data_IF_971722529243
#
_entry.id   IF_971722529243
#
_cell.length_a   1.000
_cell.length_b   1.000
_cell.length_c   1.000
_cell.angle_alpha   90.00
_cell.angle_beta   90.00
_cell.angle_gamma   90.00
#
_symmetry.space_group_name_H-M   'P 1'
#
loop_
_entity.id
_entity.type
_entity.pdbx_description
1 polymer ?
#
# COMPACT_ATOMS: atom_id res chain seq x y z
N UNK A 1 13.22 49.98 -44.85
CA UNK A 1 13.28 49.05 -44.01
C UNK A 1 12.74 49.09 -42.39
N UNK A 2 11.44 48.90 -42.17
CA UNK A 2 11.04 49.28 -40.64
C UNK A 2 10.68 47.52 -39.79
N UNK A 3 11.66 47.44 -39.50
CA UNK A 3 11.01 46.11 -38.55
C UNK A 3 10.23 46.38 -37.23
N UNK A 4 9.05 46.22 -37.17
CA UNK A 4 8.03 46.41 -35.90
C UNK A 4 7.98 44.89 -35.79
N UNK A 5 8.92 44.92 -34.50
CA UNK A 5 9.00 43.81 -33.56
C UNK A 5 7.78 43.73 -32.84
N UNK A 6 6.61 43.67 -33.08
CA UNK A 6 5.57 43.20 -31.94
C UNK A 6 6.16 42.51 -31.03
N UNK A 7 6.74 42.76 -29.75
CA UNK A 7 7.02 41.45 -28.54
C UNK A 7 5.66 41.93 -27.99
N UNK A 8 4.70 41.08 -28.38
CA UNK A 8 3.75 40.25 -27.46
C UNK A 8 4.31 39.55 -26.37
N UNK A 9 4.07 40.45 -25.00
CA UNK A 9 4.28 40.36 -23.93
C UNK A 9 3.19 39.22 -22.94
N UNK A 10 3.51 38.18 -23.35
CA UNK A 10 2.90 37.02 -22.76
C UNK A 10 3.26 37.33 -20.92
N UNK A 11 2.06 38.13 -20.31
CA UNK A 11 2.01 38.02 -19.06
C UNK A 11 1.26 36.60 -18.73
N UNK A 12 2.34 35.58 -18.76
CA UNK A 12 2.11 34.62 -17.79
C UNK A 12 2.11 34.72 -17.09
N UNK A 13 1.06 34.88 -16.07
CA UNK A 13 1.05 34.77 -14.32
C UNK A 13 0.95 33.50 -14.40
N UNK A 14 2.38 32.74 -14.26
CA UNK A 14 2.83 31.72 -13.62
C UNK A 14 2.57 31.63 -12.12
N UNK A 15 1.29 30.86 -12.14
CA UNK A 15 0.26 30.08 -10.97
C UNK A 15 1.67 29.54 -10.13
N UNK A 16 2.21 30.58 -8.85
CA UNK A 16 3.30 30.10 -8.50
C UNK A 16 2.68 29.33 -7.17
N UNK A 17 2.80 27.90 -7.09
CA UNK A 17 2.09 27.16 -6.01
C UNK A 17 3.22 27.62 -4.70
N UNK A 18 2.17 28.32 -4.01
CA UNK A 18 2.96 28.53 -2.25
C UNK A 18 3.65 27.48 -2.21
N UNK A 19 4.86 27.14 -1.17
CA UNK A 19 5.64 26.34 -0.55
C UNK A 19 4.60 25.59 0.46
N UNK A 20 3.71 26.05 0.87
CA UNK A 20 2.49 25.13 1.72
C UNK A 20 1.98 24.71 0.90
N UNK A 21 1.23 24.89 -0.28
CA UNK A 21 0.70 23.92 -0.99
C UNK A 21 1.35 22.80 -1.74
N UNK A 22 2.90 23.10 -1.98
CA UNK A 22 3.73 22.38 -3.04
C UNK A 22 4.21 21.08 -1.89
N UNK A 23 3.98 21.42 -0.18
CA UNK A 23 3.97 20.27 0.90
C UNK A 23 2.77 19.57 0.50
N UNK A 24 1.50 20.08 0.50
CA UNK A 24 0.31 19.28 1.03
C UNK A 24 0.24 17.96 -0.19
N UNK A 25 0.78 18.79 -1.66
CA UNK A 25 1.01 18.11 -2.93
C UNK A 25 1.94 16.85 -2.56
N UNK A 26 2.77 17.10 -2.07
CA UNK A 26 3.95 15.85 -2.17
C UNK A 26 3.36 15.01 -1.01
N UNK A 27 3.10 15.65 -0.07
CA UNK A 27 2.65 14.25 1.05
C UNK A 27 1.03 13.40 0.25
N UNK A 28 0.63 13.94 -0.41
CA UNK A 28 -0.73 13.06 -1.15
C UNK A 28 -0.06 11.90 -2.02
N UNK A 29 0.87 13.37 -2.75
CA UNK A 29 2.14 11.91 -3.66
C UNK A 29 2.73 11.03 -2.77
N UNK A 30 2.89 11.46 -1.03
CA UNK A 30 3.61 9.91 -0.92
C UNK A 30 2.68 9.02 -0.79
N UNK A 31 1.28 9.52 0.24
CA UNK A 31 0.44 8.47 0.13
C UNK A 31 0.07 7.69 -0.90
N UNK A 32 -0.23 8.47 -2.49
CA UNK A 32 -0.27 7.61 -3.16
C UNK A 32 1.16 6.35 -3.69
N UNK A 33 1.68 6.56 -3.51
CA UNK A 33 3.01 5.58 -3.75
C UNK A 33 3.23 4.98 -2.66
N UNK A 34 2.75 5.35 -1.56
CA UNK A 34 3.07 4.26 -0.56
C UNK A 34 1.52 2.93 -0.90
N UNK A 35 0.34 3.68 -0.97
CA UNK A 35 -0.74 2.79 -1.36
C UNK A 35 -0.23 1.66 -2.34
N UNK A 36 0.46 2.63 -3.37
CA UNK A 36 0.85 1.54 -4.45
C UNK A 36 2.18 0.75 -4.31
N UNK A 37 2.86 0.22 -2.90
CA UNK A 37 3.89 -0.25 -2.47
C UNK A 37 5.21 -0.26 -2.72
N UNK A 38 5.11 1.47 -3.97
CA UNK A 38 6.15 1.86 -4.40
C UNK A 38 6.86 2.74 -3.31
N UNK A 39 7.68 2.17 -2.61
CA UNK A 39 8.27 2.79 -1.03
C UNK A 39 9.37 3.42 -1.07
N UNK A 40 10.17 3.56 -2.25
CA UNK A 40 11.24 4.38 -2.65
C UNK A 40 10.63 5.94 -3.14
N UNK A 41 9.65 5.68 -3.90
CA UNK A 41 8.80 7.10 -4.00
C UNK A 41 8.18 7.41 -2.87
N UNK A 42 7.49 6.84 -2.26
CA UNK A 42 6.98 7.10 -0.99
C UNK A 42 7.85 7.87 -0.02
N UNK A 43 8.95 7.28 -0.15
CA UNK A 43 10.18 8.19 1.19
C UNK A 43 10.87 9.15 0.36
N UNK A 44 10.38 9.76 -0.78
CA UNK A 44 11.00 10.68 -1.16
C UNK A 44 10.11 11.95 -1.11
N UNK A 45 8.94 11.78 -1.35
CA UNK A 45 7.64 12.74 -1.34
C UNK A 45 7.69 12.68 0.27
N UNK A 46 7.89 11.95 1.41
CA UNK A 46 7.41 12.24 2.59
C UNK A 46 8.64 13.10 2.73
N UNK A 47 9.62 13.30 2.66
CA UNK A 47 10.79 13.71 2.38
C UNK A 47 10.59 14.95 1.83
N UNK A 48 10.19 15.28 1.35
CA UNK A 48 9.56 16.70 0.50
C UNK A 48 8.60 17.22 1.24
N UNK A 49 7.71 16.92 2.02
CA UNK A 49 6.89 16.97 2.88
C UNK A 49 7.11 17.63 4.24
N UNK A 50 8.07 16.94 4.66
CA UNK A 50 8.30 16.85 6.23
C UNK A 50 8.75 18.32 6.44
N UNK A 51 8.34 18.65 8.20
CA UNK A 51 8.29 20.00 8.45
C UNK A 51 8.03 21.09 7.54
N UNK A 52 6.96 20.66 6.58
CA UNK A 52 6.38 22.03 5.71
C UNK A 52 4.71 22.08 5.94
N UNK A 53 4.34 20.48 6.26
CA UNK A 53 2.71 20.54 6.17
C UNK A 53 2.27 20.73 7.81
N UNK A 54 1.24 21.49 8.00
CA UNK A 54 0.46 22.05 9.11
C UNK A 54 -0.92 21.02 8.79
N UNK A 55 -1.81 21.21 9.89
CA UNK A 55 -1.16 20.72 11.52
C UNK A 55 -0.53 19.90 11.50
N UNK A 56 0.52 20.22 12.65
CA UNK A 56 1.40 19.01 13.07
C UNK A 56 0.86 17.41 13.22
N UNK A 57 0.04 16.90 13.30
CA UNK A 57 -0.46 16.30 13.06
C UNK A 57 -0.02 15.35 11.83
N UNK A 58 -0.30 16.00 10.48
CA UNK A 58 0.18 15.89 9.84
C UNK A 58 2.36 15.63 9.41
N UNK A 59 2.61 15.83 10.06
CA UNK A 59 3.96 15.72 10.90
C UNK A 59 3.96 14.15 11.17
N UNK A 60 3.12 14.09 12.21
CA UNK A 60 3.29 12.42 12.71
C UNK A 60 3.10 11.67 12.08
N UNK A 61 1.80 12.17 11.07
CA UNK A 61 1.44 11.20 9.93
C UNK A 61 2.64 10.58 9.22
N UNK A 62 3.45 11.77 8.57
CA UNK A 62 4.55 11.18 8.05
C UNK A 62 5.61 10.84 8.96
N UNK A 63 5.90 10.61 10.18
CA UNK A 63 6.67 9.77 10.49
C UNK A 63 6.00 8.18 10.54
N UNK A 64 5.01 8.36 11.12
CA UNK A 64 4.32 6.99 10.94
C UNK A 64 4.06 6.12 10.25
N UNK A 65 4.09 6.52 8.95
CA UNK A 65 4.26 6.35 7.92
C UNK A 65 6.01 5.47 7.25
N UNK A 66 6.86 6.60 7.35
CA UNK A 66 8.34 6.25 6.81
C UNK A 66 8.58 5.28 7.72
N UNK A 67 8.26 5.45 9.24
CA UNK A 67 8.26 3.86 9.79
C UNK A 67 8.14 3.20 9.66
N UNK A 68 7.18 2.67 9.10
CA UNK A 68 6.55 1.68 8.32
C UNK A 68 6.57 1.41 7.71
N UNK A 69 7.18 1.91 6.50
CA UNK A 69 7.99 1.58 4.88
C UNK A 69 9.62 1.11 5.59
N UNK A 70 10.16 1.82 7.09
CA UNK A 70 11.42 0.65 7.15
C UNK A 70 11.30 -0.02 7.37
N UNK A 71 10.03 -0.42 8.41
CA UNK A 71 9.88 -2.05 8.69
C UNK A 71 9.00 -3.18 7.91
N UNK A 72 8.62 -2.21 7.20
CA UNK A 72 8.54 -3.60 5.21
C UNK A 72 9.62 -3.35 4.87
N UNK A 73 10.74 -2.74 4.81
CA UNK A 73 12.38 -3.04 3.75
C UNK A 73 12.60 -3.79 5.05
N UNK A 74 12.35 -4.50 6.09
CA UNK A 74 13.33 -4.74 7.27
C UNK A 74 14.49 -3.87 7.91
N UNK A 75 14.50 -2.91 7.24
CA UNK A 75 15.10 -1.68 8.08
C UNK A 75 14.99 -1.06 9.66
N UNK A 76 14.47 -2.16 10.31
CA UNK A 76 14.53 -2.01 12.21
C UNK A 76 15.34 -0.77 12.46
N UNK A 77 16.59 -0.85 12.32
CA UNK A 77 16.80 0.48 13.34
C UNK A 77 16.27 1.74 12.79
N UNK A 78 16.86 2.07 11.44
CA UNK A 78 15.46 2.97 10.37
C UNK A 78 14.73 3.53 11.34
N UNK A 79 13.72 1.99 11.30
CA UNK A 79 12.66 2.18 11.80
C UNK A 79 12.27 3.07 13.66
N UNK A 80 13.27 2.63 14.36
CA UNK A 80 13.64 2.98 15.46
C UNK A 80 13.98 4.49 15.37
N UNK A 81 15.02 5.04 14.53
CA UNK A 81 15.51 6.28 14.66
C UNK A 81 14.44 7.22 14.35
N UNK A 82 13.64 6.97 13.27
CA UNK A 82 12.60 7.73 12.81
C UNK A 82 11.22 7.83 14.07
N UNK A 83 11.05 6.74 14.75
CA UNK A 83 9.90 6.75 15.81
C UNK A 83 10.72 7.68 16.93
N UNK A 84 12.26 7.44 17.13
CA UNK A 84 12.60 8.24 18.86
C UNK A 84 12.42 9.66 18.15
N UNK A 85 12.81 10.14 17.19
CA UNK A 85 12.80 11.91 16.55
C UNK A 85 11.36 11.82 17.53
N UNK A 86 10.31 11.35 16.27
CA UNK A 86 8.67 11.87 16.45
C UNK A 86 8.29 11.58 17.82
N UNK A 87 9.30 11.15 18.86
CA UNK A 87 8.42 11.03 19.93
C UNK A 87 9.02 11.91 20.86
N UNK A 88 10.63 12.10 20.85
CA UNK A 88 10.93 13.35 21.27
C UNK A 88 10.18 14.96 20.90
N UNK A 89 9.98 15.17 19.30
CA UNK A 89 9.50 16.36 19.34
C UNK A 89 7.63 16.32 20.17
N UNK A 90 6.81 15.00 20.09
CA UNK A 90 5.82 14.71 20.99
C UNK A 90 5.56 15.47 21.87
N UNK A 91 4.33 15.68 22.25
CA UNK A 91 3.71 16.17 23.53
C UNK A 91 2.46 15.18 24.13
N UNK A 92 2.37 15.35 25.50
CA UNK A 92 0.96 14.60 26.04
C UNK A 92 -0.11 14.49 25.35
N UNK A 93 -0.28 16.32 25.14
CA UNK A 93 -1.43 16.56 24.09
C UNK A 93 -1.97 16.40 22.81
N UNK A 94 -0.92 16.06 22.14
CA UNK A 94 -0.83 15.23 20.91
C UNK A 94 -0.83 13.78 20.95
N UNK A 95 -0.28 13.22 21.72
CA UNK A 95 -1.06 11.72 22.30
C UNK A 95 -2.35 11.62 22.79
N UNK A 96 -3.09 12.36 23.45
CA UNK A 96 -4.78 12.52 23.93
C UNK A 96 -5.21 12.74 21.96
N UNK A 97 -4.59 13.67 21.61
CA UNK A 97 -5.85 14.50 20.37
C UNK A 97 -5.28 13.30 18.82
N UNK A 98 -4.30 13.01 18.76
CA UNK A 98 -4.00 12.25 17.60
C UNK A 98 -3.87 11.01 17.67
N UNK A 99 -4.86 10.20 16.49
CA UNK A 99 -4.37 8.41 16.67
C UNK A 99 -3.30 8.52 16.03
N UNK A 100 -2.73 8.79 15.28
CA UNK A 100 -1.47 8.61 14.63
C UNK A 100 -0.22 8.43 15.28
N UNK A 101 -0.34 9.65 16.55
CA UNK A 101 1.24 9.44 17.14
C UNK A 101 0.68 8.46 18.88
N UNK A 102 -0.45 7.86 19.02
CA UNK A 102 -0.67 6.85 19.46
C UNK A 102 -0.39 5.42 18.83
N UNK A 103 -0.29 5.70 17.49
CA UNK A 103 0.55 4.51 16.73
C UNK A 103 1.70 4.37 16.56
N UNK A 104 2.40 5.77 16.32
CA UNK A 104 4.00 5.92 16.77
C UNK A 104 4.40 5.24 17.92
N UNK A 105 3.77 5.77 19.00
CA UNK A 105 3.79 5.00 20.53
C UNK A 105 3.93 3.48 20.44
N UNK A 106 3.17 3.20 19.92
CA UNK A 106 2.73 1.81 19.66
C UNK A 106 3.87 0.96 19.18
N UNK A 107 3.75 1.46 17.68
CA UNK A 107 5.15 0.83 16.96
C UNK A 107 6.26 0.69 17.62
N UNK A 108 6.92 1.82 18.53
CA UNK A 108 8.40 2.08 18.96
C UNK A 108 8.28 0.66 20.17
N UNK A 109 7.11 0.97 20.95
CA UNK A 109 7.09 -0.22 21.71
C UNK A 109 6.92 -1.60 21.27
N UNK A 110 6.53 -1.96 20.81
CA UNK A 110 6.10 -3.27 19.88
C UNK A 110 7.81 -3.67 19.42
N UNK A 111 8.50 -2.79 18.78
CA UNK A 111 9.82 -2.93 18.60
C UNK A 111 10.52 -3.24 19.35
N UNK A 112 10.44 -2.41 20.72
CA UNK A 112 11.22 -2.67 21.64
C UNK A 112 11.05 -3.49 22.96
N UNK A 113 10.16 -4.26 22.60
CA UNK A 113 9.07 -5.69 22.93
C UNK A 113 10.36 -6.53 22.45
N UNK A 114 10.31 -6.66 21.44
CA UNK A 114 10.36 -7.38 20.47
C UNK A 114 12.02 -7.51 20.68
N UNK A 115 12.63 -6.61 20.83
CA UNK A 115 14.32 -6.56 20.74
C UNK A 115 14.86 -7.07 22.63
N UNK A 116 13.77 -7.14 23.51
CA UNK A 116 13.92 -7.35 25.30
C UNK A 116 13.52 -9.07 24.99
N UNK A 117 12.44 -9.16 24.25
CA UNK A 117 11.95 -10.76 23.97
C UNK A 117 11.57 -10.91 22.92
N UNK A 118 12.01 -11.76 21.80
CA UNK A 118 11.27 -11.66 20.50
C UNK A 118 10.17 -12.84 20.33
N UNK A 119 9.84 -13.45 21.58
CA UNK A 119 8.64 -14.72 21.71
C UNK A 119 7.31 -13.74 21.83
N UNK A 120 7.56 -12.39 22.70
CA UNK A 120 6.64 -11.89 22.78
C UNK A 120 5.38 -11.57 21.24
N UNK A 121 6.06 -11.26 20.39
CA UNK A 121 5.69 -11.42 19.23
C UNK A 121 5.33 -12.47 18.38
N UNK A 122 5.48 -13.88 18.70
CA UNK A 122 5.35 -14.98 17.85
C UNK A 122 4.58 -15.20 17.77
N UNK A 123 2.87 -15.21 18.33
CA UNK A 123 2.35 -15.61 18.32
C UNK A 123 0.99 -14.44 16.82
N UNK A 124 1.52 -13.19 16.91
CA UNK A 124 1.48 -12.40 16.01
C UNK A 124 1.80 -12.43 14.92
N UNK A 125 3.21 -12.84 14.57
CA UNK A 125 3.93 -13.51 13.35
C UNK A 125 3.55 -14.64 12.64
N UNK A 126 2.87 -15.91 13.73
CA UNK A 126 2.82 -16.77 13.36
C UNK A 126 1.56 -16.76 12.82
N UNK A 127 0.63 -15.89 13.28
CA UNK A 127 -1.09 -15.45 12.56
C UNK A 127 -0.80 -14.52 11.27
N UNK A 128 0.09 -13.65 11.33
CA UNK A 128 0.54 -12.85 10.42
C UNK A 128 0.65 -13.95 9.30
N UNK A 129 1.80 -14.82 9.48
CA UNK A 129 2.11 -15.70 8.07
C UNK A 129 0.97 -16.46 8.04
N UNK A 130 0.21 -17.21 8.60
CA UNK A 130 -0.82 -18.07 8.46
C UNK A 130 -1.83 -17.40 7.51
N UNK A 131 -2.30 -16.04 7.67
CA UNK A 131 -2.92 -15.06 6.54
C UNK A 131 -2.30 -14.81 5.69
N UNK A 132 -0.95 -14.16 5.35
CA UNK A 132 -0.54 -14.47 4.11
C UNK A 132 -0.70 -15.61 3.45
N UNK A 133 -0.09 -17.03 3.57
CA UNK A 133 -0.02 -18.50 2.89
C UNK A 133 -1.88 -18.36 3.25
N UNK A 134 -2.79 -17.73 3.32
CA UNK A 134 -3.96 -17.88 3.00
C UNK A 134 -4.37 -17.30 2.20
N UNK A 135 -3.98 -16.49 1.90
CA UNK A 135 -4.03 -14.86 0.91
C UNK A 135 -3.38 -15.60 -0.87
N UNK A 136 -2.13 -15.87 -0.63
CA UNK A 136 -1.47 -16.65 -1.18
C UNK A 136 -2.65 -18.11 -2.03
N UNK A 137 -3.21 -18.77 -0.87
CA UNK A 137 -3.96 -19.95 -1.69
C UNK A 137 -4.98 -19.40 -1.96
N UNK A 138 -5.31 -18.69 -1.97
CA UNK A 138 -6.72 -18.35 -2.71
C UNK A 138 -6.11 -17.15 -3.75
N UNK A 139 -5.60 -16.98 -3.88
CA UNK A 139 -4.87 -16.14 -5.24
C UNK A 139 -4.36 -16.91 -6.29
N UNK A 140 -4.29 -18.10 -6.07
CA UNK A 140 -3.63 -19.25 -6.92
C UNK A 140 -5.26 -19.31 -7.74
N UNK A 141 -4.83 -19.19 -9.32
CA UNK A 141 -5.52 -19.35 -10.24
C UNK A 141 -6.38 -20.69 -10.35
N UNK A 142 -7.80 -21.15 -9.82
CA UNK A 142 -8.29 -22.44 -10.09
C UNK A 142 -8.03 -22.53 -11.32
N UNK A 143 -7.22 -23.90 -11.74
CA UNK A 143 -6.67 -24.37 -13.07
C UNK A 143 -8.32 -24.57 -13.24
N UNK A 144 -7.83 -24.09 -14.71
CA UNK A 144 -9.83 -24.33 -15.65
C UNK A 144 -10.04 -25.75 -15.74
N UNK A 145 -11.17 -26.01 -15.24
CA UNK A 145 -11.67 -27.71 -15.27
C UNK A 145 -11.73 -28.26 -16.46
N UNK A 146 -10.69 -29.13 -16.43
CA UNK A 146 -10.53 -30.07 -17.76
C UNK A 146 -11.90 -30.36 -17.95
N UNK A 147 -12.24 -29.35 -19.50
CA UNK A 147 -13.74 -29.77 -20.24
C UNK A 147 -14.05 -31.61 -19.51
N UNK A 148 -15.24 -32.52 -19.45
CA UNK A 148 -15.10 -33.33 -19.42
C UNK A 148 -14.99 -34.15 -20.94
N UNK A 149 -13.73 -34.91 -21.50
CA UNK A 149 -13.95 -35.32 -22.81
C UNK A 149 -15.52 -35.68 -23.47
N UNK A 150 -15.35 -35.43 -24.37
CA UNK A 150 -16.69 -35.94 -24.86
C UNK A 150 -17.16 -37.98 -25.27
N UNK A 151 -18.26 -37.95 -24.69
CA UNK A 151 -18.75 -39.29 -24.32
C UNK A 151 -18.67 -39.74 -25.47
N UNK A 152 -18.02 -40.72 -26.20
CA UNK A 152 -18.62 -41.44 -27.69
C UNK A 152 -19.52 -42.17 -27.47
N UNK A 153 -20.81 -41.92 -28.25
CA UNK A 153 -22.17 -42.50 -28.26
C UNK A 153 -22.05 -44.28 -28.38
N UNK A 154 -22.68 -44.80 -28.17
CA UNK A 154 -22.42 -45.89 -28.45
C UNK A 154 -23.50 -46.55 -29.99
N UNK A 155 -21.98 -47.62 -30.24
CA UNK A 155 -22.71 -47.93 -31.97
C UNK A 155 -23.89 -48.50 -31.78
N UNK A 156 -24.61 -48.11 -32.52
CA UNK A 156 -26.15 -49.42 -32.90
C UNK A 156 -25.78 -50.43 -33.30
N UNK A 157 -26.06 -51.64 -32.61
CA UNK A 157 -26.15 -52.75 -33.49
C UNK A 157 -28.03 -52.92 -34.01
N UNK A 158 -27.51 -53.15 -35.31
CA UNK A 158 -28.93 -53.76 -36.10
C UNK A 158 -28.51 -55.24 -35.52
N UNK A 159 -30.20 -55.33 -35.10
CA UNK A 159 -30.52 -56.99 -35.58
C UNK A 159 -32.45 -56.72 -35.32
N UNK A 160 -32.50 -57.95 -36.02
CA UNK A 160 -34.00 -58.10 -37.10
C UNK A 160 -35.05 -58.49 -36.08
N UNK A 161 -36.27 -58.25 -36.21
CA UNK A 161 -37.41 -59.08 -36.39
C UNK A 161 -38.36 -58.78 -37.07
N UNK A 162 -39.13 -58.90 -38.36
CA UNK A 162 -40.18 -59.21 -38.51
C UNK A 162 -41.47 -58.76 -37.50
N UNK A 163 -42.52 -58.25 -38.29
CA UNK A 163 -44.30 -58.51 -38.23
C UNK A 163 -44.91 -58.23 -39.41
N UNK A 164 -45.62 -59.28 -39.24
CA UNK A 164 -46.30 -60.18 -40.75
C UNK A 164 -47.46 -59.07 -41.07
N UNK A 165 -47.94 -59.65 -42.57
CA UNK A 165 -48.10 -58.70 -43.49
C UNK A 165 -49.70 -59.96 -43.12
N UNK A 166 -51.25 -59.11 -43.17
CA UNK A 166 -52.51 -59.88 -43.90
C UNK A 166 -53.47 -59.54 -43.00
N UNK A 167 -54.88 -58.99 -43.28
CA UNK A 167 -55.42 -59.02 -44.54
C UNK A 167 -55.93 -57.29 -44.53
#
# INVERSE_FOLDING_TARGET
MKKLILAVLFSGTAFSISPEKQAYINLEMANYFFQGKDFDNALKYYGLADGKVQPEELSVLICRNVAMIHMIKEAKPKAVTTLEKCINDGNVSLMESSQAYRDVIKMYAEIKADEVNPKIQDGKRQAFEAQQRAMMQRAQPVSPAQKPAPTKAPAKAAEDSKVKIGF
#
